data_IF_906669848377
#
_entry.id   IF_906669848377
#
_cell.length_a   1.000
_cell.length_b   1.000
_cell.length_c   1.000
_cell.angle_alpha   90.00
_cell.angle_beta   90.00
_cell.angle_gamma   90.00
#
_symmetry.space_group_name_H-M   'P 1'
#
loop_
_entity.id
_entity.type
_entity.pdbx_description
1 polymer ?
#
# COMPACT_ATOMS: atom_id res chain seq x y z
N UNK A 1 17.73 21.40 -20.95
CA UNK A 1 18.10 21.09 -19.23
C UNK A 1 17.93 22.06 -18.32
N UNK A 2 17.84 22.89 -17.74
CA UNK A 2 17.21 24.09 -16.61
C UNK A 2 15.81 23.18 -15.52
N UNK A 3 15.12 22.46 -15.51
CA UNK A 3 14.47 22.13 -15.09
C UNK A 3 14.39 20.90 -14.47
N UNK A 4 14.75 19.59 -15.07
CA UNK A 4 15.34 18.76 -14.51
C UNK A 4 16.67 19.23 -13.43
N UNK A 5 17.18 19.77 -13.33
CA UNK A 5 18.34 20.19 -12.36
C UNK A 5 17.88 20.56 -11.26
N UNK A 6 16.70 21.62 -11.04
CA UNK A 6 16.19 22.19 -9.67
C UNK A 6 15.56 21.13 -9.17
N UNK A 7 15.04 19.93 -9.93
CA UNK A 7 14.33 18.94 -9.20
C UNK A 7 15.45 18.20 -8.44
N UNK A 8 16.07 17.51 -8.78
CA UNK A 8 17.14 16.43 -8.74
C UNK A 8 17.70 17.36 -7.64
N UNK A 9 17.99 18.59 -7.62
CA UNK A 9 18.47 19.44 -6.22
C UNK A 9 17.64 19.26 -4.99
N UNK A 10 16.15 19.10 -5.53
CA UNK A 10 14.91 18.98 -4.13
C UNK A 10 15.33 17.85 -3.86
N UNK A 11 15.56 16.82 -4.55
CA UNK A 11 15.49 15.09 -4.25
C UNK A 11 16.76 14.64 -3.25
N UNK A 12 18.05 15.26 -4.06
CA UNK A 12 18.95 15.25 -3.37
C UNK A 12 19.44 15.81 -2.13
N UNK A 13 18.36 17.19 -2.10
CA UNK A 13 18.58 17.61 -0.56
C UNK A 13 17.71 16.94 0.14
N UNK A 14 16.62 16.12 -0.19
CA UNK A 14 15.96 15.37 0.87
C UNK A 14 16.38 14.19 1.19
N UNK A 15 17.19 13.98 0.03
CA UNK A 15 17.80 12.20 0.77
C UNK A 15 18.95 12.70 1.33
N UNK A 16 19.62 13.55 1.32
CA UNK A 16 20.89 13.93 2.28
C UNK A 16 20.44 13.80 3.50
N UNK A 17 19.38 13.74 4.43
CA UNK A 17 18.65 13.60 5.55
C UNK A 17 19.08 11.79 5.72
N UNK A 18 18.77 11.53 7.08
CA UNK A 18 18.98 10.34 7.53
C UNK A 18 17.68 9.65 6.82
N UNK A 19 18.16 8.47 5.69
CA UNK A 19 17.13 7.81 4.93
C UNK A 19 17.06 6.30 5.87
N UNK A 20 16.25 5.78 6.86
CA UNK A 20 16.79 4.43 7.23
C UNK A 20 16.20 3.71 6.40
N UNK A 21 15.72 3.63 5.75
CA UNK A 21 15.35 3.11 4.53
C UNK A 21 16.28 2.49 3.47
N UNK A 22 17.10 3.12 3.28
CA UNK A 22 18.24 3.05 2.56
C UNK A 22 19.77 2.37 2.92
N UNK A 23 19.79 2.06 4.55
CA UNK A 23 20.66 1.65 4.94
C UNK A 23 20.63 0.40 5.05
N UNK A 24 22.21 -0.18 4.47
CA UNK A 24 22.20 -1.57 4.80
C UNK A 24 21.93 -2.87 5.62
N UNK A 25 21.92 -2.03 7.05
CA UNK A 25 22.87 -2.82 8.66
C UNK A 25 21.95 -2.02 9.62
N UNK A 26 20.65 -1.46 9.62
CA UNK A 26 20.21 -0.75 10.36
C UNK A 26 19.70 -1.49 11.68
N UNK A 27 20.86 -1.42 13.04
CA UNK A 27 19.92 -1.51 13.98
C UNK A 27 18.95 -0.07 14.51
N UNK A 28 17.90 -0.17 14.73
CA UNK A 28 16.87 0.80 15.27
C UNK A 28 17.26 0.68 16.45
N UNK A 29 17.52 2.06 17.51
CA UNK A 29 17.46 2.03 18.66
C UNK A 29 16.22 2.94 19.13
N UNK A 30 15.02 2.28 19.54
CA UNK A 30 13.38 3.18 19.71
C UNK A 30 13.90 4.32 19.95
N UNK A 31 14.63 5.00 20.44
CA UNK A 31 15.48 6.23 20.96
C UNK A 31 15.54 7.10 20.19
N UNK A 32 15.54 6.61 18.63
CA UNK A 32 15.93 7.63 17.52
C UNK A 32 14.61 8.14 17.05
N UNK A 33 13.06 7.19 17.34
CA UNK A 33 11.78 8.15 17.04
C UNK A 33 11.18 8.68 17.60
N UNK A 34 11.41 9.81 17.36
CA UNK A 34 10.87 11.18 18.63
C UNK A 34 10.13 12.04 17.94
N UNK A 35 8.83 12.13 18.08
CA UNK A 35 7.81 12.31 17.64
C UNK A 35 8.13 14.17 18.05
N UNK A 36 8.69 14.64 18.76
CA UNK A 36 9.14 16.03 18.89
C UNK A 36 10.33 16.55 18.02
N UNK A 37 10.52 16.55 17.22
CA UNK A 37 10.97 17.03 15.90
C UNK A 37 9.87 17.18 14.64
N UNK A 38 9.21 15.81 14.56
CA UNK A 38 8.30 16.61 13.52
C UNK A 38 7.11 17.39 14.15
N UNK A 39 6.82 17.46 15.44
CA UNK A 39 6.03 18.70 16.14
C UNK A 39 6.43 19.74 15.93
N UNK A 40 7.57 20.13 16.58
CA UNK A 40 8.56 21.53 16.28
C UNK A 40 8.49 21.57 15.07
N UNK A 41 8.47 20.71 13.61
CA UNK A 41 8.61 21.03 12.89
C UNK A 41 6.65 21.48 12.31
N UNK A 42 5.83 20.77 12.66
CA UNK A 42 4.75 21.46 12.25
C UNK A 42 4.38 22.31 12.80
N UNK A 43 4.85 22.67 14.28
CA UNK A 43 4.31 24.20 14.93
C UNK A 43 5.38 25.54 14.15
N UNK A 44 6.26 25.31 13.68
CA UNK A 44 6.62 26.11 12.84
C UNK A 44 6.29 26.54 11.43
N UNK A 45 5.47 25.57 11.12
CA UNK A 45 4.73 25.55 9.78
C UNK A 45 3.14 26.47 10.24
N UNK A 46 2.67 26.18 11.44
CA UNK A 46 1.73 26.72 11.98
C UNK A 46 0.53 25.62 11.90
N UNK A 47 1.06 24.63 12.24
CA UNK A 47 0.30 23.25 12.10
C UNK A 47 -0.60 23.01 11.42
N UNK A 48 -0.22 22.86 9.99
CA UNK A 48 -1.17 22.81 8.39
C UNK A 48 -1.75 21.64 9.11
N UNK A 49 -1.66 20.21 9.32
CA UNK A 49 -2.05 19.31 9.60
C UNK A 49 -3.48 18.65 10.54
N UNK A 50 -3.64 20.28 11.18
CA UNK A 50 -5.34 20.70 12.00
C UNK A 50 -6.16 21.07 11.45
N UNK A 51 -5.84 21.29 9.98
CA UNK A 51 -6.69 22.01 9.11
C UNK A 51 -7.39 21.65 8.20
N UNK A 52 -7.60 20.30 8.72
CA UNK A 52 -9.05 19.22 7.32
C UNK A 52 -8.94 18.25 8.22
N UNK A 53 -10.06 17.53 8.31
CA UNK A 53 -10.52 16.06 8.59
C UNK A 53 -9.39 15.07 8.23
N UNK A 54 -9.42 13.73 8.26
CA UNK A 54 -8.58 12.89 7.99
C UNK A 54 -9.03 11.57 8.51
N UNK A 55 -8.51 10.63 7.57
CA UNK A 55 -8.06 8.89 8.00
C UNK A 55 -6.77 8.54 7.81
N UNK A 56 -6.45 8.36 9.48
CA UNK A 56 -4.95 7.59 9.07
C UNK A 56 -4.95 6.07 9.20
N UNK A 57 -4.17 5.62 8.16
CA UNK A 57 -4.47 4.08 8.05
C UNK A 57 -2.63 3.82 7.99
N UNK A 58 -2.88 3.01 8.97
CA UNK A 58 -1.93 1.87 9.49
C UNK A 58 -1.87 0.20 9.20
N UNK A 59 -1.04 -0.35 9.28
CA UNK A 59 -0.73 -2.29 9.29
C UNK A 59 0.25 -2.33 8.67
N UNK A 60 0.31 -3.52 8.38
CA UNK A 60 1.51 -4.78 6.70
C UNK A 60 1.26 -4.17 5.83
N UNK A 61 0.12 -5.02 5.73
CA UNK A 61 -0.30 -5.26 4.40
C UNK A 61 -2.45 -4.42 4.15
N UNK A 62 -2.13 -4.09 2.79
CA UNK A 62 -3.70 -3.49 2.51
C UNK A 62 -3.56 -1.77 2.57
N UNK A 63 -2.69 -1.33 3.44
CA UNK A 63 -2.53 0.19 3.45
C UNK A 63 -3.31 1.08 2.45
N UNK A 64 -1.73 0.93 1.30
CA UNK A 64 -2.10 1.98 0.26
C UNK A 64 -3.40 1.72 -0.72
N UNK A 65 -4.01 0.21 -0.42
CA UNK A 65 -5.18 0.14 -1.19
C UNK A 65 -6.35 0.42 -0.83
N UNK A 66 -6.10 0.57 0.47
CA UNK A 66 -7.40 0.94 1.56
C UNK A 66 -7.36 2.86 1.47
N UNK A 67 -5.86 2.91 1.74
CA UNK A 67 -5.68 4.49 1.04
C UNK A 67 -6.44 5.29 0.10
N UNK A 68 -6.34 4.54 -1.31
CA UNK A 68 -6.58 4.87 -2.55
C UNK A 68 -8.01 4.93 -2.55
N UNK A 69 -8.58 3.82 -2.23
CA UNK A 69 -10.31 3.60 -2.05
C UNK A 69 -10.87 4.71 -1.17
N UNK A 70 -10.31 4.68 -0.57
CA UNK A 70 -11.15 5.89 0.33
C UNK A 70 -11.12 7.24 -0.34
N UNK A 71 -9.81 7.86 -1.05
CA UNK A 71 -9.64 8.95 -1.58
C UNK A 71 -10.16 9.02 -2.88
N UNK A 72 -10.61 7.84 -3.68
CA UNK A 72 -11.20 7.81 -5.03
C UNK A 72 -12.81 7.96 -4.56
N UNK A 73 -13.58 7.30 -3.67
CA UNK A 73 -14.64 7.72 -3.20
C UNK A 73 -14.98 9.17 -2.53
N UNK A 74 -14.16 9.71 -2.07
CA UNK A 74 -14.21 11.55 -1.42
C UNK A 74 -13.68 11.97 -2.68
N UNK A 75 -12.86 11.55 -3.51
CA UNK A 75 -13.34 12.63 -4.53
C UNK A 75 -14.66 12.66 -5.67
N UNK A 76 -14.51 11.45 -5.62
CA UNK A 76 -16.51 11.11 -6.52
C UNK A 76 -17.49 11.85 -5.18
N UNK A 77 -17.45 12.22 -4.06
CA UNK A 77 -18.07 13.06 -3.88
C UNK A 77 -17.70 14.39 -3.59
N UNK A 78 -16.61 15.28 -4.55
CA UNK A 78 -16.86 16.20 -4.81
C UNK A 78 -15.77 16.83 -3.90
N UNK A 79 -15.18 16.22 -2.62
CA UNK A 79 -14.06 16.69 -2.31
C UNK A 79 -13.20 17.16 -2.84
N UNK A 80 -11.68 18.08 -2.26
CA UNK A 80 -10.37 18.10 -2.68
C UNK A 80 -9.86 17.34 -1.90
N UNK A 81 -9.58 15.98 -2.12
CA UNK A 81 -8.78 15.04 -1.68
C UNK A 81 -7.34 15.32 -1.19
N UNK A 82 -6.56 15.02 -0.06
CA UNK A 82 -5.17 15.05 -0.22
C UNK A 82 -4.70 13.11 0.20
N UNK A 83 -3.63 12.83 -0.88
CA UNK A 83 -3.32 11.58 0.07
C UNK A 83 -2.16 11.22 -0.13
N UNK A 84 -1.86 10.66 1.18
CA UNK A 84 -0.33 10.43 1.11
C UNK A 84 0.20 9.00 1.50
N UNK A 85 0.73 8.45 0.82
CA UNK A 85 0.93 7.16 0.44
C UNK A 85 2.74 6.47 0.34
N UNK A 86 3.31 5.63 0.52
CA UNK A 86 4.65 4.81 0.45
C UNK A 86 4.54 3.73 0.78
N UNK A 87 5.92 3.16 -0.25
CA UNK A 87 6.99 4.20 -0.74
C UNK A 87 6.03 4.40 -2.07
N UNK A 88 6.63 5.63 -2.82
CA UNK A 88 6.45 5.60 -4.56
C UNK A 88 6.91 4.21 -5.53
N UNK A 89 6.23 4.35 -6.50
CA UNK A 89 6.51 3.10 -7.58
C UNK A 89 7.63 3.78 -8.74
N UNK A 90 7.54 4.63 -8.86
CA UNK A 90 8.67 5.40 -9.91
C UNK A 90 9.05 6.87 -9.50
N UNK A 91 8.08 7.72 -9.24
CA UNK A 91 8.37 8.87 -9.02
C UNK A 91 8.43 9.80 -7.21
N UNK A 92 9.10 10.28 -6.77
CA UNK A 92 9.32 10.61 -5.54
C UNK A 92 7.49 11.38 -5.69
N UNK A 93 7.11 12.00 -6.60
CA UNK A 93 6.04 12.60 -6.23
C UNK A 93 4.59 12.19 -6.02
N UNK A 94 4.81 11.03 -6.31
CA UNK A 94 3.41 10.35 -6.22
C UNK A 94 3.48 9.94 -4.90
N UNK A 95 4.05 10.33 -3.93
CA UNK A 95 3.70 10.04 -2.50
C UNK A 95 2.70 11.14 -2.04
N UNK A 96 2.63 12.22 -2.46
CA UNK A 96 1.89 13.62 -2.23
C UNK A 96 0.89 13.60 -3.62
N UNK A 97 -0.45 13.55 -3.04
CA UNK A 97 -1.63 13.56 -4.30
C UNK A 97 -2.58 14.75 -3.97
N UNK A 98 -3.01 15.32 -4.74
CA UNK A 98 -4.26 16.36 -4.44
C UNK A 98 -5.17 15.66 -5.71
N UNK A 99 -6.45 14.92 -4.91
CA UNK A 99 -7.29 14.46 -6.22
C UNK A 99 -6.58 13.35 -7.25
N UNK A 100 -6.21 12.52 -6.75
CA UNK A 100 -5.23 11.54 -7.22
C UNK A 100 -3.79 11.95 -8.31
N UNK A 101 -3.67 13.19 -8.23
CA UNK A 101 -2.72 14.62 -9.12
C UNK A 101 -2.06 13.98 -8.27
N UNK A 102 -0.36 13.74 -8.67
CA UNK A 102 0.87 13.83 -8.19
C UNK A 102 1.24 15.30 -7.48
N UNK A 103 1.66 15.60 -6.76
CA UNK A 103 1.98 17.29 -6.39
C UNK A 103 3.19 17.19 -7.99
N UNK A 104 3.33 18.67 -8.40
CA UNK A 104 4.31 19.40 -9.49
C UNK A 104 5.59 18.97 -8.99
N UNK A 105 6.40 18.88 -10.38
CA UNK A 105 7.72 18.40 -9.69
C UNK A 105 8.01 20.32 -9.40
N UNK A 106 7.37 21.33 -10.05
CA UNK A 106 7.72 22.81 -9.71
C UNK A 106 7.07 23.04 -8.26
N UNK A 107 5.91 22.23 -7.92
CA UNK A 107 5.65 22.60 -6.34
C UNK A 107 6.83 21.91 -5.46
N UNK A 108 7.03 20.79 -5.57
CA UNK A 108 7.81 20.32 -4.94
C UNK A 108 9.16 21.09 -4.53
N UNK A 109 9.59 21.84 -6.24
CA UNK A 109 10.94 22.36 -5.69
C UNK A 109 10.39 23.76 -4.77
N UNK A 110 9.40 24.47 -5.19
CA UNK A 110 9.14 25.58 -4.28
C UNK A 110 8.95 25.40 -2.87
N UNK A 111 8.33 24.44 -2.48
CA UNK A 111 8.39 23.80 -1.29
C UNK A 111 9.13 23.21 -0.70
N UNK A 112 10.29 22.56 -1.11
CA UNK A 112 11.39 22.14 -0.57
C UNK A 112 12.42 23.24 -0.14
N UNK A 113 12.73 24.46 -1.17
CA UNK A 113 13.28 25.00 -1.01
C UNK A 113 12.61 26.38 0.41
N UNK A 114 11.28 26.81 0.16
CA UNK A 114 10.82 27.07 1.62
C UNK A 114 10.91 26.82 2.66
N UNK A 115 10.96 24.86 2.92
CA UNK A 115 11.18 24.26 3.99
C UNK A 115 12.87 24.30 4.59
N UNK A 116 13.57 24.34 4.25
CA UNK A 116 14.80 24.67 4.15
C UNK A 116 15.16 25.89 5.57
N UNK A 117 14.36 26.52 5.31
CA UNK A 117 14.57 27.40 6.62
C UNK A 117 14.45 26.99 8.10
N UNK A 118 12.72 26.22 7.79
CA UNK A 118 12.21 25.87 9.49
C UNK A 118 13.43 24.45 9.20
N UNK A 119 13.76 23.68 8.50
CA UNK A 119 14.53 22.10 8.57
C UNK A 119 15.91 22.85 9.37
N UNK A 120 16.49 23.73 8.87
CA UNK A 120 17.50 24.53 9.30
C UNK A 120 18.09 24.60 11.02
N UNK A 121 16.38 24.75 11.48
CA UNK A 121 16.32 25.35 12.65
C UNK A 121 16.59 23.83 13.75
N UNK A 122 15.72 22.89 13.44
CA UNK A 122 15.55 21.63 14.10
C UNK A 122 16.78 20.36 13.72
N UNK A 123 17.59 20.09 14.70
CA UNK A 123 18.59 18.94 14.54
C UNK A 123 17.56 17.61 14.30
N UNK A 124 19.18 16.45 13.28
CA UNK A 124 18.75 15.44 13.28
C UNK A 124 17.33 14.96 12.61
N UNK A 125 16.67 16.38 11.87
CA UNK A 125 15.28 15.23 11.07
C UNK A 125 15.83 14.13 10.38
N UNK A 126 14.54 13.56 9.94
CA UNK A 126 15.17 12.30 8.79
C UNK A 126 14.16 12.73 7.65
N UNK A 127 14.48 12.20 6.43
CA UNK A 127 14.20 12.18 5.55
C UNK A 127 12.48 12.08 5.40
N UNK A 128 12.27 11.17 6.23
CA UNK A 128 10.55 10.72 6.29
C UNK A 128 9.92 11.38 6.93
N UNK A 129 10.23 12.55 8.21
CA UNK A 129 10.06 13.55 9.16
C UNK A 129 9.51 15.04 8.26
N UNK A 130 10.61 14.89 7.36
CA UNK A 130 10.50 16.22 6.51
C UNK A 130 9.68 15.78 5.15
N UNK A 131 9.67 14.63 4.33
CA UNK A 131 8.36 14.48 3.75
C UNK A 131 7.08 14.43 4.07
N UNK A 132 6.89 14.36 5.18
CA UNK A 132 5.48 13.72 6.02
C UNK A 132 5.04 15.35 6.53
N UNK A 133 6.21 16.23 6.50
CA UNK A 133 5.67 17.44 6.99
C UNK A 133 5.54 18.10 5.24
N UNK A 134 6.33 18.27 4.12
CA UNK A 134 5.91 18.39 3.15
C UNK A 134 4.25 18.10 2.52
N UNK A 135 4.34 16.75 2.47
CA UNK A 135 3.11 16.75 2.28
C UNK A 135 1.75 17.28 3.56
N UNK A 136 1.75 17.19 4.38
CA UNK A 136 0.72 17.85 5.20
C UNK A 136 0.99 19.65 4.78
N UNK A 137 2.02 20.20 4.53
CA UNK A 137 1.77 21.95 4.06
C UNK A 137 1.55 21.71 2.72
N UNK A 138 1.60 20.92 1.76
CA UNK A 138 0.82 21.16 0.39
C UNK A 138 -0.46 21.00 0.80
N UNK A 139 -1.01 19.80 1.41
CA UNK A 139 -2.15 19.96 1.85
C UNK A 139 -3.34 21.12 2.40
N UNK A 140 -2.80 22.15 3.15
CA UNK A 140 -3.07 23.10 3.35
C UNK A 140 -2.78 23.64 2.80
N UNK A 141 -2.08 24.00 1.86
CA UNK A 141 -1.73 24.79 0.84
C UNK A 141 -3.06 25.08 -0.20
N UNK A 142 -3.45 23.50 -0.30
CA UNK A 142 -3.99 23.44 -1.59
C UNK A 142 -5.53 23.27 -0.92
N UNK A 143 -5.24 23.49 0.09
CA UNK A 143 -6.91 23.81 0.97
C UNK A 143 -8.04 22.88 0.66
N UNK A 144 -6.98 21.37 0.88
CA UNK A 144 -7.72 19.82 0.95
C UNK A 144 -9.34 20.58 1.94
N UNK A 145 -10.22 19.42 1.48
CA UNK A 145 -10.91 19.37 2.22
C UNK A 145 -11.54 18.12 3.01
N UNK A 146 -10.45 17.07 2.82
CA UNK A 146 -10.17 15.72 3.45
C UNK A 146 -8.91 14.87 3.44
N UNK A 147 -8.30 13.90 4.05
CA UNK A 147 -6.68 13.68 3.78
C UNK A 147 -7.26 12.20 4.03
N UNK A 148 -6.42 11.57 3.28
CA UNK A 148 -6.21 10.10 3.72
C UNK A 148 -4.61 10.35 4.20
N UNK A 149 -4.28 9.50 5.25
CA UNK A 149 -2.50 9.28 5.91
C UNK A 149 -2.66 8.29 5.53
N UNK A 150 -1.14 7.50 4.90
CA UNK A 150 -0.98 6.09 5.08
C UNK A 150 0.55 6.66 5.87
N UNK A 151 0.48 5.74 6.76
CA UNK A 151 1.77 5.36 8.23
C UNK A 151 3.03 4.55 7.35
N UNK A 152 4.61 4.95 7.39
CA UNK A 152 5.27 4.77 6.86
C UNK A 152 5.64 3.36 7.49
N UNK A 153 6.24 3.48 8.85
CA UNK A 153 6.85 2.13 9.33
C UNK A 153 6.10 2.12 10.65
N UNK A 154 5.34 0.73 11.18
CA UNK A 154 4.53 0.75 12.47
C UNK A 154 3.45 1.82 12.80
N UNK A 155 3.33 2.60 13.44
CA UNK A 155 2.13 3.39 13.48
C UNK A 155 2.74 4.43 14.69
N UNK A 156 2.65 4.55 16.19
CA UNK A 156 3.24 4.53 17.42
C UNK A 156 4.37 5.86 17.47
N UNK A 157 5.08 5.85 16.66
CA UNK A 157 6.36 6.68 16.42
C UNK A 157 6.69 6.80 15.31
N UNK A 158 5.82 6.77 14.14
CA UNK A 158 5.83 7.11 13.15
C UNK A 158 5.59 8.62 12.45
N UNK A 159 6.72 9.60 11.73
CA UNK A 159 5.64 10.85 11.71
C UNK A 159 4.53 11.46 11.23
N UNK A 160 3.39 10.74 10.73
CA UNK A 160 2.62 10.64 10.54
C UNK A 160 1.66 10.63 11.74
N UNK A 161 2.23 10.14 12.31
CA UNK A 161 1.21 9.94 14.19
C UNK A 161 1.11 11.79 14.60
N UNK A 162 1.64 12.70 14.37
CA UNK A 162 1.54 13.99 14.98
C UNK A 162 -0.34 14.10 14.79
N UNK A 163 -1.08 13.66 14.19
CA UNK A 163 -2.56 13.94 13.70
C UNK A 163 -3.54 13.36 14.60
N UNK A 164 -4.17 14.00 14.97
CA UNK A 164 -5.50 13.71 15.21
C UNK A 164 -6.90 13.28 14.37
N UNK A 165 -7.13 12.44 13.64
CA UNK A 165 -7.89 11.63 12.37
C UNK A 165 -9.13 12.00 13.43
N UNK A 166 -10.17 11.66 12.15
CA UNK A 166 -11.52 11.19 12.08
C UNK A 166 -11.60 10.03 12.29
N UNK A 167 -10.51 8.82 11.58
CA UNK A 167 -10.66 7.40 11.85
C UNK A 167 -9.44 7.20 11.48
N UNK A 168 -8.93 6.39 12.49
CA UNK A 168 -7.88 5.55 12.15
C UNK A 168 -8.22 3.94 11.79
N UNK A 169 -7.45 3.68 11.02
CA UNK A 169 -7.44 2.14 10.35
C UNK A 169 -6.45 1.80 10.63
N UNK A 170 -6.72 0.40 11.04
CA UNK A 170 -5.84 -1.00 11.15
C UNK A 170 -5.98 -2.07 10.09
N UNK A 171 -5.35 -1.95 8.79
CA UNK A 171 -5.28 -2.79 8.21
C UNK A 171 -5.01 -4.33 8.54
N UNK A 172 -4.45 -5.04 7.70
CA UNK A 172 -4.23 -6.69 7.69
C UNK A 172 -2.74 -6.51 8.15
N UNK A 173 -2.10 -7.27 9.72
CA UNK A 173 -1.28 -7.63 10.53
C UNK A 173 -0.68 -9.05 9.82
N UNK A 174 0.60 -8.21 9.91
CA UNK A 174 1.53 -9.99 9.36
C UNK A 174 3.23 -9.64 9.83
N UNK A 175 3.76 -10.66 9.92
CA UNK A 175 5.31 -10.97 10.50
C UNK A 175 5.57 -9.51 9.33
N UNK A 176 6.04 -8.71 9.50
CA UNK A 176 7.03 -7.95 8.33
C UNK A 176 8.33 -6.87 9.76
N UNK A 177 9.23 -6.31 9.03
CA UNK A 177 9.93 -5.81 9.73
C UNK A 177 10.13 -5.90 11.28
N UNK A 178 10.71 -7.18 11.33
CA UNK A 178 10.22 -7.70 12.73
C UNK A 178 11.60 -7.42 13.39
N UNK A 179 12.80 -6.84 12.67
CA UNK A 179 14.05 -5.98 13.39
C UNK A 179 13.85 -4.85 14.30
N UNK A 180 12.90 -4.32 13.81
CA UNK A 180 12.17 -2.75 14.31
C UNK A 180 11.16 -3.24 14.97
N UNK A 181 10.08 -3.74 14.15
CA UNK A 181 8.55 -3.73 15.44
C UNK A 181 8.31 -4.91 16.02
N UNK A 182 9.20 -5.65 16.54
CA UNK A 182 9.57 -6.87 17.02
C UNK A 182 9.00 -8.22 16.43
N UNK A 183 9.44 -8.97 16.98
CA UNK A 183 9.34 -10.82 16.73
C UNK A 183 7.92 -11.63 16.85
N UNK A 184 7.34 -10.63 17.46
CA UNK A 184 5.48 -11.08 17.85
C UNK A 184 5.05 -10.40 17.01
N UNK A 185 3.00 -11.23 16.86
CA UNK A 185 2.24 -10.33 16.25
C UNK A 185 1.39 -9.16 17.24
N UNK A 186 1.75 -9.83 18.43
CA UNK A 186 1.30 -8.72 19.71
C UNK A 186 2.43 -7.25 19.39
N UNK A 187 3.59 -7.45 19.25
CA UNK A 187 4.69 -6.39 19.39
C UNK A 187 4.59 -5.20 18.20
N UNK A 188 4.32 -5.99 17.28
CA UNK A 188 3.63 -5.03 15.73
C UNK A 188 2.40 -5.01 15.78
N UNK A 189 1.29 -4.98 16.09
CA UNK A 189 -0.25 -5.23 16.39
C UNK A 189 0.41 -3.59 17.55
N UNK A 190 1.05 -3.77 18.89
CA UNK A 190 1.05 -2.68 19.52
C UNK A 190 1.48 -0.96 19.01
N UNK A 191 2.73 -1.39 18.17
CA UNK A 191 3.60 -0.13 17.40
C UNK A 191 2.34 0.29 16.66
N UNK A 192 1.48 -0.32 15.70
CA UNK A 192 0.59 -0.42 14.87
C UNK A 192 -0.35 0.34 15.41
N UNK A 193 -1.11 -0.18 16.55
CA UNK A 193 -2.04 0.54 17.47
C UNK A 193 -1.98 1.65 18.00
N UNK A 194 -0.68 2.52 18.25
CA UNK A 194 -0.26 3.68 18.50
C UNK A 194 -0.84 4.92 17.70
N UNK A 195 -1.46 4.51 16.36
CA UNK A 195 -2.14 5.33 15.93
C UNK A 195 -4.11 5.78 16.45
N UNK A 196 -3.66 5.00 17.19
CA UNK A 196 -5.04 5.01 18.03
C UNK A 196 -5.14 6.60 19.20
N UNK A 197 -6.71 6.82 18.75
CA UNK A 197 -6.20 8.22 19.77
C UNK A 197 -7.65 8.13 20.32
N UNK A 198 -8.11 9.02 21.76
CA UNK A 198 -9.28 8.81 22.75
C UNK A 198 -10.15 9.30 21.81
N UNK A 199 -11.72 7.94 22.07
CA UNK A 199 -12.70 8.69 21.71
C UNK A 199 -12.86 8.46 19.88
N UNK A 200 -11.89 8.23 19.18
CA UNK A 200 -11.90 8.31 17.81
C UNK A 200 -11.99 6.76 17.41
N UNK A 201 -13.24 6.47 16.22
CA UNK A 201 -13.26 5.68 16.22
C UNK A 201 -11.96 4.64 15.40
N UNK A 202 -11.79 3.09 15.11
CA UNK A 202 -10.70 2.33 15.19
C UNK A 202 -11.78 1.57 14.49
N UNK A 203 -11.33 1.38 12.61
CA UNK A 203 -11.67 0.44 11.80
C UNK A 203 -10.00 -0.78 11.79
N UNK A 204 -11.22 -1.96 12.28
CA UNK A 204 -10.07 -3.34 12.39
C UNK A 204 -10.21 -4.30 11.34
N UNK A 205 -9.49 -4.35 10.31
CA UNK A 205 -9.55 -5.53 9.34
C UNK A 205 -9.40 -6.11 9.96
N UNK A 206 -9.77 -7.94 9.37
CA UNK A 206 -9.83 -9.13 9.67
C UNK A 206 -8.30 -9.46 10.29
N UNK A 207 -7.83 -9.97 11.22
CA UNK A 207 -6.60 -10.29 12.12
C UNK A 207 -6.75 -11.55 12.79
N UNK A 208 -5.83 -12.07 12.86
CA UNK A 208 -5.08 -13.08 13.89
C UNK A 208 -5.73 -13.03 14.98
N UNK A 209 -5.73 -13.93 15.91
CA UNK A 209 -6.39 -13.33 17.21
C UNK A 209 -5.87 -13.03 18.09
N UNK A 210 -4.13 -13.14 18.11
CA UNK A 210 -3.37 -12.06 19.00
C UNK A 210 -3.32 -10.88 18.83
N UNK A 211 -3.24 -10.62 17.27
CA UNK A 211 -3.03 -9.25 16.96
C UNK A 211 -4.52 -8.45 17.45
N UNK A 212 -5.43 -9.18 17.27
CA UNK A 212 -6.87 -8.95 17.31
C UNK A 212 -7.17 -8.08 18.47
N UNK A 213 -6.77 -8.96 19.88
CA UNK A 213 -6.68 -9.03 21.36
C UNK A 213 -5.98 -7.89 21.64
N UNK A 214 -4.51 -7.61 21.13
CA UNK A 214 -3.69 -6.50 21.43
C UNK A 214 -4.58 -5.00 20.75
N UNK A 215 -4.63 -5.23 19.73
CA UNK A 215 -6.00 -4.01 18.93
C UNK A 215 -6.44 -3.52 19.52
N UNK A 216 -7.79 -4.44 20.05
CA UNK A 216 -8.76 -4.30 20.66
C UNK A 216 -8.82 -3.44 22.46
N UNK A 217 -7.43 -4.30 23.11
CA UNK A 217 -7.11 -3.89 24.63
C UNK A 217 -6.77 -2.37 24.41
N UNK A 218 -5.91 -1.90 23.24
CA UNK A 218 -5.50 -0.40 23.61
C UNK A 218 -6.75 0.33 23.11
N UNK A 219 -7.10 -0.30 22.01
CA UNK A 219 -8.40 0.99 21.95
C UNK A 219 -9.46 1.12 23.06
N UNK A 220 -9.92 -0.13 24.04
CA UNK A 220 -10.30 0.04 25.11
C UNK A 220 -9.49 1.17 26.19
N UNK A 221 -8.54 0.75 26.12
CA UNK A 221 -7.93 2.08 26.96
C UNK A 221 -8.07 3.48 26.42
N UNK A 222 -7.86 3.63 25.11
CA UNK A 222 -7.96 5.11 24.85
C UNK A 222 -10.05 5.11 24.62
N UNK A 223 -10.86 4.12 25.25
CA UNK A 223 -12.53 4.86 25.13
C UNK A 223 -12.81 4.73 23.56
N UNK A 224 -11.42 4.15 22.83
CA UNK A 224 -11.47 4.17 21.08
C UNK A 224 -13.16 3.10 20.94
N UNK A 225 -14.24 3.74 19.79
CA UNK A 225 -14.93 2.44 19.44
C UNK A 225 -14.19 2.24 18.73
N UNK A 226 -14.39 0.27 18.22
CA UNK A 226 -13.96 -0.43 17.54
C UNK A 226 -15.12 -1.12 16.41
N UNK A 227 -14.96 -0.89 15.10
CA UNK A 227 -15.75 -1.83 13.87
C UNK A 227 -15.23 -2.62 13.74
N UNK A 228 -15.17 -3.58 13.51
CA UNK A 228 -14.57 -4.65 12.99
C UNK A 228 -15.10 -5.29 11.84
N UNK A 229 -14.30 -5.52 10.89
CA UNK A 229 -14.75 -5.52 9.58
C UNK A 229 -14.58 -7.58 9.28
N UNK A 230 -15.33 -8.35 9.06
CA UNK A 230 -15.81 -9.56 9.06
C UNK A 230 -16.14 -10.55 10.57
N UNK A 231 -16.83 -9.03 11.53
CA UNK A 231 -17.27 -9.28 12.54
C UNK A 231 -18.67 -8.68 12.33
N UNK A 232 -18.70 -7.11 12.63
CA UNK A 232 -19.58 -6.04 12.60
C UNK A 232 -20.00 -5.67 11.36
N UNK A 233 -19.22 -5.97 10.41
CA UNK A 233 -19.44 -5.54 9.00
C UNK A 233 -19.20 -6.91 8.64
N UNK A 234 -19.99 -8.10 7.55
CA UNK A 234 -19.83 -8.57 7.16
C UNK A 234 -19.35 -9.01 5.55
N UNK A 235 -18.86 -9.43 4.52
CA UNK A 235 -18.78 -9.15 3.07
C UNK A 235 -18.37 -10.76 2.79
N UNK A 236 -18.52 -11.06 1.27
CA UNK A 236 -18.70 -11.53 0.67
C UNK A 236 -18.29 -11.59 -0.91
N UNK A 237 -17.18 -12.32 -1.34
CA UNK A 237 -17.17 -12.16 -3.04
C UNK A 237 -17.78 -12.91 -3.85
N UNK A 238 -18.66 -12.25 -5.01
CA UNK A 238 -19.73 -12.42 -5.78
C UNK A 238 -18.96 -13.08 -7.29
N UNK A 239 -18.10 -11.93 -7.68
CA UNK A 239 -17.57 -12.34 -9.02
C UNK A 239 -15.86 -12.08 -9.28
N UNK A 240 -15.58 -12.70 -9.68
CA UNK A 240 -14.36 -11.82 -10.18
C UNK A 240 -13.71 -12.26 -11.89
N UNK A 241 -13.37 -11.23 -12.41
CA UNK A 241 -12.38 -11.56 -13.42
C UNK A 241 -11.30 -10.47 -13.37
N UNK A 242 -10.75 -10.29 -15.17
CA UNK A 242 -9.05 -9.45 -15.44
C UNK A 242 -9.66 -8.32 -15.06
N UNK A 243 -11.39 -7.85 -15.63
CA UNK A 243 -11.81 -6.25 -15.53
C UNK A 243 -11.91 -6.09 -13.77
N UNK A 244 -11.77 -6.66 -13.04
CA UNK A 244 -12.26 -6.66 -11.58
C UNK A 244 -13.02 -7.49 -10.94
N UNK A 245 -13.59 -7.00 -9.90
CA UNK A 245 -14.11 -8.24 -9.11
C UNK A 245 -15.44 -7.43 -7.76
N UNK A 246 -16.59 -8.14 -8.31
CA UNK A 246 -17.27 -7.32 -7.16
C UNK A 246 -17.85 -8.75 -5.83
N UNK A 247 -18.38 -7.77 -4.87
CA UNK A 247 -18.86 -8.24 -3.08
C UNK A 247 -19.82 -7.85 -2.65
N UNK A 248 -20.37 -7.95 -1.84
CA UNK A 248 -21.63 -8.00 -0.81
C UNK A 248 -20.73 -7.72 0.43
N UNK A 249 -21.65 -6.37 0.87
CA UNK A 249 -21.65 -5.80 2.54
C UNK A 249 -22.90 -5.81 3.01
N UNK A 250 -22.22 -6.35 4.22
CA UNK A 250 -23.48 -6.35 5.36
C UNK A 250 -23.57 -6.03 6.61
N UNK A 251 -24.47 -5.35 7.92
CA UNK A 251 -23.87 -5.48 8.48
C UNK A 251 -24.38 -6.60 9.66
N UNK A 252 -23.58 -7.20 10.40
CA UNK A 252 -23.60 -8.59 11.02
C UNK A 252 -25.27 -8.72 11.94
N UNK A 253 -25.66 -7.37 12.27
CA UNK A 253 -27.38 -7.51 12.48
C UNK A 253 -28.25 -8.08 11.75
N UNK A 254 -27.93 -7.96 10.43
CA UNK A 254 -28.81 -8.86 9.03
C UNK A 254 -28.38 -9.97 8.81
N UNK A 255 -27.83 -10.85 9.52
CA UNK A 255 -26.88 -12.74 9.33
C UNK A 255 -28.27 -13.40 8.97
N UNK A 256 -29.21 -12.80 9.86
CA UNK A 256 -30.67 -13.89 9.91
C UNK A 256 -31.40 -13.68 8.94
N UNK A 257 -31.71 -12.78 8.18
CA UNK A 257 -31.82 -12.16 6.64
C UNK A 257 -31.24 -12.76 5.87
N UNK A 258 -30.07 -12.94 6.09
CA UNK A 258 -28.66 -13.49 4.94
C UNK A 258 -29.25 -15.14 5.05
N UNK A 259 -29.47 -15.36 6.08
CA UNK A 259 -29.39 -16.82 6.05
C UNK A 259 -31.45 -17.96 5.73
N UNK A 260 -31.74 -16.67 5.91
CA UNK A 260 -33.15 -17.13 5.38
C UNK A 260 -33.32 -16.52 3.98
N UNK A 261 -32.49 -15.91 2.98
CA UNK A 261 -32.62 -15.39 2.13
C UNK A 261 -31.73 -16.87 1.29
N UNK A 262 -30.41 -17.12 1.72
CA UNK A 262 -30.26 -18.53 1.27
C UNK A 262 -31.20 -19.71 1.32
N UNK A 263 -31.78 -19.79 2.42
CA UNK A 263 -32.45 -20.94 2.36
C UNK A 263 -33.85 -21.54 1.55
N UNK A 264 -34.10 -20.10 0.93
CA UNK A 264 -35.50 -20.03 0.48
C UNK A 264 -35.16 -19.85 -0.82
N UNK A 265 -33.80 -20.29 -1.26
CA UNK A 265 -33.15 -20.02 -2.92
C UNK A 265 -33.30 -19.07 -3.63
N UNK A 266 -33.35 -17.96 -2.24
CA UNK A 266 -33.50 -16.08 -3.07
C UNK A 266 -34.89 -16.00 -3.26
N UNK A 267 -35.91 -16.23 -2.50
CA UNK A 267 -37.06 -15.67 -3.09
C UNK A 267 -37.54 -14.77 -1.67
N UNK A 268 -36.71 -14.81 -0.75
CA UNK A 268 -36.67 -13.92 0.36
C UNK A 268 -35.98 -12.59 0.51
N UNK A 269 -36.61 -11.44 0.13
CA UNK A 269 -36.08 -9.91 0.06
C UNK A 269 -35.05 -9.68 0.73
N UNK A 270 -33.72 -9.53 0.47
CA UNK A 270 -32.95 -8.94 0.86
C UNK A 270 -31.77 -8.03 0.01
N UNK A 271 -31.23 -6.79 0.66
CA UNK A 271 -30.91 -5.57 -0.27
C UNK A 271 -29.51 -5.55 0.36
N UNK A 272 -28.60 -6.82 0.51
CA UNK A 272 -27.39 -6.16 0.53
C UNK A 272 -26.49 -4.91 -0.59
N UNK A 273 -25.80 -4.14 0.27
CA UNK A 273 -24.53 -3.24 -0.44
C UNK A 273 -23.69 -4.02 -1.18
N UNK A 274 -23.82 -4.06 -2.84
CA UNK A 274 -23.24 -4.31 -3.73
C UNK A 274 -22.17 -3.63 -4.46
N UNK A 275 -21.03 -3.77 -4.17
CA UNK A 275 -19.71 -2.91 -4.72
C UNK A 275 -18.86 -3.92 -5.80
N UNK A 276 -18.36 -3.03 -6.39
CA UNK A 276 -17.05 -3.54 -7.31
C UNK A 276 -15.92 -2.89 -7.33
N UNK A 277 -14.66 -3.75 -7.58
CA UNK A 277 -13.64 -3.07 -7.59
C UNK A 277 -12.54 -3.43 -9.08
N UNK A 278 -11.40 -2.42 -9.23
CA UNK A 278 -11.12 -2.91 -10.57
C UNK A 278 -9.82 -4.11 -9.90
N UNK A 279 -9.55 -3.11 -8.26
CA UNK A 279 -7.98 -4.14 -7.80
C UNK A 279 -8.39 -5.72 -7.76
N UNK A 280 -7.20 -6.50 -7.99
CA UNK A 280 -7.49 -8.13 -8.56
C UNK A 280 -7.06 -9.01 -7.05
N UNK A 281 -7.74 -9.96 -6.98
CA UNK A 281 -7.27 -11.11 -5.29
C UNK A 281 -8.37 -10.59 -4.49
N UNK A 282 -8.48 -11.31 -3.88
CA UNK A 282 -9.35 -11.71 -3.06
C UNK A 282 -9.12 -10.54 -1.14
N UNK A 283 -7.91 -10.53 -1.15
CA UNK A 283 -7.30 -9.61 -0.36
C UNK A 283 -7.54 -8.29 -0.64
N UNK A 284 -8.12 -7.90 -1.76
CA UNK A 284 -8.39 -6.25 -2.40
C UNK A 284 -10.37 -6.27 -2.08
N UNK A 285 -10.70 -7.43 -1.72
CA UNK A 285 -12.28 -7.57 -0.98
C UNK A 285 -12.25 -7.14 0.15
N UNK A 286 -11.19 -7.44 0.99
CA UNK A 286 -11.03 -7.06 2.11
C UNK A 286 -10.84 -5.71 2.80
N UNK A 287 -10.18 -5.15 1.91
CA UNK A 287 -9.29 -4.04 1.63
C UNK A 287 -10.22 -3.18 1.50
N UNK A 288 -11.09 -3.72 0.61
CA UNK A 288 -12.09 -2.69 0.09
C UNK A 288 -13.57 -2.93 0.99
N UNK A 289 -13.76 -3.68 1.92
CA UNK A 289 -14.60 -3.84 2.67
C UNK A 289 -14.32 -2.47 4.32
N UNK A 290 -12.75 -2.87 4.48
CA UNK A 290 -11.71 -2.19 5.80
C UNK A 290 -12.07 -0.68 4.82
N UNK A 291 -12.07 0.33 3.62
CA UNK A 291 -12.15 1.61 2.91
C UNK A 291 -13.68 1.79 3.20
N UNK A 292 -14.65 0.75 3.07
CA UNK A 292 -16.11 0.83 3.11
C UNK A 292 -16.88 1.69 4.61
N UNK A 293 -16.02 0.75 5.12
CA UNK A 293 -16.30 0.95 7.29
C UNK A 293 -15.67 1.74 6.80
N UNK A 294 -14.81 2.11 6.88
CA UNK A 294 -13.84 3.49 7.29
C UNK A 294 -14.49 4.85 6.46
N UNK A 295 -15.16 4.79 5.59
CA UNK A 295 -15.82 5.86 5.09
C UNK A 295 -17.14 6.06 5.68
N UNK A 296 -17.91 5.02 6.29
CA UNK A 296 -18.77 5.12 6.70
C UNK A 296 -18.87 6.17 8.22
N UNK A 297 -17.66 5.31 8.78
CA UNK A 297 -17.10 5.98 9.96
C UNK A 297 -16.88 7.46 9.81
N UNK A 298 -16.42 7.94 8.93
CA UNK A 298 -16.03 9.15 8.50
C UNK A 298 -17.27 9.74 8.01
N UNK A 299 -18.22 9.48 7.35
CA UNK A 299 -19.43 10.57 7.62
C UNK A 299 -20.07 10.24 8.47
N UNK A 300 -20.35 9.33 9.61
CA UNK A 300 -20.79 9.60 10.63
C UNK A 300 -20.22 10.97 11.62
N UNK A 301 -18.79 10.97 11.38
CA UNK A 301 -17.76 12.53 12.06
C UNK A 301 -18.61 14.03 11.10
N UNK A 302 -19.28 13.92 10.58
CA UNK A 302 -19.69 14.90 9.81
C UNK A 302 -18.86 15.38 8.10
N UNK A 303 -18.27 14.11 7.86
CA UNK A 303 -17.79 14.49 6.42
C UNK A 303 -18.90 13.93 5.55
N UNK A 304 -19.29 14.87 4.35
CA UNK A 304 -20.30 14.04 3.54
C UNK A 304 -19.33 12.98 2.40
N UNK A 305 -20.14 11.83 2.42
CA UNK A 305 -19.96 10.52 1.69
C UNK A 305 -20.79 9.91 1.04
N UNK A 306 -21.63 10.02 -0.26
CA UNK A 306 -22.89 9.22 0.08
C UNK A 306 -22.39 7.79 -0.54
N UNK A 307 -23.67 6.86 -0.64
CA UNK A 307 -23.07 5.17 -0.98
C UNK A 307 -22.87 5.49 -2.69
N UNK A 308 -23.56 6.36 -3.78
CA UNK A 308 -23.35 6.13 -4.82
C UNK A 308 -21.76 6.89 -5.50
N UNK A 309 -21.54 8.08 -4.11
CA UNK A 309 -19.92 8.44 -4.57
C UNK A 309 -18.91 7.36 -4.05
N UNK A 310 -18.85 6.52 -3.05
CA UNK A 310 -18.74 5.27 -2.44
C UNK A 310 -18.03 4.29 -3.69
N UNK A 311 -19.88 3.34 -4.64
CA UNK A 311 -19.72 2.69 -5.59
C UNK A 311 -18.44 3.46 -6.70
N UNK A 312 -19.30 4.72 -6.77
CA UNK A 312 -18.41 5.13 -8.61
C UNK A 312 -16.56 5.17 -8.13
N UNK A 313 -16.80 5.56 -6.82
CA UNK A 313 -14.90 5.59 -6.21
C UNK A 313 -14.49 4.17 -6.18
N UNK A 314 -14.82 3.21 -5.77
CA UNK A 314 -14.41 2.21 -5.99
C UNK A 314 -14.41 1.11 -7.38
N UNK A 315 -15.17 1.73 -8.18
CA UNK A 315 -14.89 1.24 -9.59
C UNK A 315 -13.83 1.99 -10.16
N UNK A 316 -13.76 3.11 -10.14
CA UNK A 316 -12.69 4.08 -10.73
C UNK A 316 -10.75 3.96 -9.95
N UNK A 317 -11.07 3.17 -8.87
CA UNK A 317 -9.70 3.43 -7.93
C UNK A 317 -8.70 2.57 -9.06
N UNK A 318 -7.52 2.86 -8.95
CA UNK A 318 -6.63 2.69 -9.83
C UNK A 318 -5.37 2.92 -9.03
N UNK A 319 -4.79 1.41 -8.27
CA UNK A 319 -3.66 1.59 -7.64
C UNK A 319 -2.44 0.76 -8.52
N UNK A 320 -0.98 0.66 -9.33
CA UNK A 320 -0.77 0.12 -10.12
C UNK A 320 0.41 -0.80 -9.09
N UNK A 321 1.04 -1.67 -9.66
CA UNK A 321 1.74 -2.40 -9.07
C UNK A 321 1.55 -3.23 -8.23
N UNK A 322 0.01 -4.04 -7.95
CA UNK A 322 -0.93 -4.83 -6.92
C UNK A 322 -1.85 -5.11 -8.13
N UNK A 323 -1.13 -6.90 -8.23
CA UNK A 323 -1.37 -7.74 -9.32
C UNK A 323 -2.21 -6.86 -10.52
N UNK A 324 -1.42 -6.03 -11.06
CA UNK A 324 -1.20 -5.21 -11.86
C UNK A 324 -1.41 -6.21 -13.55
N UNK A 325 -2.71 -6.48 -13.81
CA UNK A 325 -2.35 -7.26 -15.11
C UNK A 325 -2.48 -6.10 -16.55
N UNK A 326 -1.33 -6.55 -17.35
CA UNK A 326 -0.83 -5.54 -18.67
C UNK A 326 -0.73 -6.49 -19.36
N UNK A 327 -1.77 -6.24 -21.02
CA UNK A 327 -1.65 -7.24 -21.76
C UNK A 327 -1.09 -6.45 -23.16
N UNK A 328 0.16 -6.81 -24.25
CA UNK A 328 0.75 -6.20 -25.16
C UNK A 328 -0.52 -6.08 -26.28
N UNK A 329 -0.51 -5.23 -26.67
CA UNK A 329 -1.56 -5.00 -28.14
C UNK A 329 -1.25 -5.85 -29.08
N UNK A 330 0.17 -6.41 -29.43
CA UNK A 330 0.31 -6.68 -30.93
C UNK A 330 0.73 -8.14 -30.81
N UNK A 331 1.16 -9.17 -29.56
CA UNK A 331 1.53 -10.50 -29.51
C UNK A 331 0.19 -10.75 -28.49
N UNK A 332 -0.32 -10.25 -27.58
CA UNK A 332 -1.62 -10.83 -26.51
C UNK A 332 -0.81 -11.25 -24.83
N UNK A 333 0.82 -11.39 -25.00
CA UNK A 333 1.46 -11.41 -24.01
C UNK A 333 1.04 -10.91 -22.61
N UNK A 334 1.19 -11.56 -21.48
CA UNK A 334 0.55 -11.09 -20.46
C UNK A 334 1.61 -10.62 -19.51
N UNK A 335 1.87 -9.59 -18.99
CA UNK A 335 2.30 -8.96 -17.78
C UNK A 335 1.77 -8.58 -16.23
N UNK A 336 1.84 -9.71 -15.09
CA UNK A 336 1.27 -9.35 -14.21
C UNK A 336 2.44 -8.79 -13.40
N UNK A 337 2.26 -7.49 -12.64
CA UNK A 337 3.19 -6.60 -11.48
C UNK A 337 2.59 -6.93 -10.32
N UNK A 338 3.19 -7.11 -9.44
CA UNK A 338 3.15 -7.18 -8.03
C UNK A 338 4.16 -6.88 -7.08
N UNK A 339 4.05 -5.99 -6.00
CA UNK A 339 5.00 -5.78 -5.05
C UNK A 339 5.32 -6.56 -3.82
N UNK A 340 5.29 -7.90 -3.77
CA UNK A 340 5.34 -9.01 -3.07
C UNK A 340 6.58 -9.24 -2.87
N UNK A 341 7.33 -9.05 -1.15
CA UNK A 341 8.22 -9.27 -0.70
C UNK A 341 8.37 -9.61 0.39
N UNK A 342 7.40 -10.40 0.60
CA UNK A 342 7.67 -11.35 1.83
C UNK A 342 6.71 -12.10 1.77
N UNK A 343 6.84 -13.58 2.88
CA UNK A 343 6.37 -15.29 2.36
C UNK A 343 5.27 -14.67 2.08
N UNK A 344 4.31 -13.96 3.11
CA UNK A 344 2.91 -13.38 3.28
C UNK A 344 1.93 -13.28 1.92
N UNK A 345 2.61 -12.17 1.47
CA UNK A 345 2.84 -11.58 0.48
C UNK A 345 2.56 -12.08 -0.93
N UNK A 346 3.75 -13.18 -0.76
CA UNK A 346 4.08 -14.23 -2.21
C UNK A 346 2.83 -14.92 -1.78
N UNK A 347 2.18 -15.36 -0.74
CA UNK A 347 1.06 -16.56 -0.52
C UNK A 347 0.28 -16.13 -1.29
N UNK A 348 -0.18 -14.71 -1.09
CA UNK A 348 -1.45 -13.99 -1.57
C UNK A 348 -1.37 -13.81 -3.33
N UNK A 349 -0.34 -13.21 -3.55
CA UNK A 349 0.24 -13.47 -4.91
C UNK A 349 0.01 -14.69 -5.37
N UNK A 350 0.46 -16.02 -5.23
CA UNK A 350 -0.27 -16.95 -5.45
C UNK A 350 -1.13 -17.80 -5.99
N UNK A 351 -2.21 -16.90 -5.00
CA UNK A 351 -4.01 -17.45 -4.92
C UNK A 351 -4.24 -17.26 -5.64
N UNK A 352 -4.07 -15.53 -5.94
CA UNK A 352 -4.27 -14.83 -6.80
C UNK A 352 -4.04 -15.63 -8.32
N UNK A 353 -2.72 -15.48 -8.53
CA UNK A 353 -2.60 -16.20 -9.83
C UNK A 353 -3.14 -17.65 -10.02
N UNK A 354 -3.94 -18.24 -9.03
CA UNK A 354 -4.16 -19.49 -9.42
C UNK A 354 -6.03 -19.01 -9.44
N UNK A 355 -6.10 -18.22 -8.45
CA UNK A 355 -7.71 -17.44 -9.16
C UNK A 355 -7.90 -16.79 -10.61
N UNK A 356 -6.81 -15.97 -11.44
CA UNK A 356 -6.98 -15.53 -12.76
C UNK A 356 -6.26 -16.09 -13.62
N UNK A 357 -5.64 -16.85 -13.15
CA UNK A 357 -4.49 -17.58 -14.73
C UNK A 357 -4.98 -19.01 -14.48
N UNK A 358 -5.91 -19.97 -14.42
CA UNK A 358 -5.99 -21.23 -13.88
C UNK A 358 -4.79 -21.97 -14.77
N UNK A 359 -3.68 -23.07 -14.08
CA UNK A 359 -3.15 -24.06 -14.67
C UNK A 359 -2.20 -23.23 -15.57
N UNK A 360 -1.73 -21.91 -15.68
CA UNK A 360 -0.68 -21.44 -16.90
C UNK A 360 0.48 -21.54 -16.32
N UNK A 361 1.72 -21.21 -16.94
CA UNK A 361 2.71 -21.55 -16.87
C UNK A 361 3.47 -20.16 -16.30
N UNK A 362 4.00 -19.91 -15.51
CA UNK A 362 4.68 -18.53 -14.87
C UNK A 362 6.22 -18.54 -15.33
N UNK A 363 6.56 -17.46 -16.06
CA UNK A 363 8.33 -16.99 -16.34
C UNK A 363 7.77 -15.89 -15.21
N UNK A 364 9.17 -16.20 -13.76
CA UNK A 364 9.28 -15.38 -13.07
C UNK A 364 10.51 -14.09 -13.58
N UNK A 365 9.72 -12.98 -13.05
CA UNK A 365 11.21 -11.77 -13.36
C UNK A 365 11.27 -11.11 -11.70
N UNK A 366 12.50 -11.76 -10.94
CA UNK A 366 12.55 -11.31 -9.46
C UNK A 366 13.79 -10.85 -9.06
N UNK A 367 12.73 -9.90 -8.53
CA UNK A 367 14.52 -8.94 -7.45
C UNK A 367 13.53 -8.45 -6.24
N UNK A 368 14.31 -8.48 -5.18
CA UNK A 368 14.02 -8.27 -3.70
C UNK A 368 15.06 -7.78 -3.01
N UNK A 369 14.87 -7.17 -1.85
CA UNK A 369 16.23 -6.61 -0.86
C UNK A 369 16.60 -7.87 -0.13
N UNK A 370 17.90 -7.85 0.29
CA UNK A 370 18.52 -8.80 0.33
C UNK A 370 17.84 -9.25 2.55
N UNK A 371 17.62 -8.12 2.91
CA UNK A 371 17.51 -8.27 4.27
C UNK A 371 15.83 -9.07 4.32
N UNK A 372 15.05 -9.47 3.25
CA UNK A 372 13.75 -10.38 3.25
C UNK A 372 14.16 -11.78 3.41
N UNK A 373 13.16 -12.44 3.93
CA UNK A 373 12.60 -13.52 3.94
C UNK A 373 13.21 -14.41 2.45
N UNK A 374 14.04 -14.12 1.89
CA UNK A 374 13.76 -15.04 -0.07
C UNK A 374 13.24 -16.46 0.26
N UNK A 375 14.27 -17.56 1.36
CA UNK A 375 13.24 -18.57 0.50
C UNK A 375 11.78 -18.71 0.98
N UNK A 376 11.43 -17.82 1.94
CA UNK A 376 9.98 -18.39 2.20
C UNK A 376 9.22 -17.60 1.27
N UNK A 377 9.36 -16.68 0.09
CA UNK A 377 9.21 -16.30 -0.77
C UNK A 377 9.00 -17.19 -1.97
N UNK A 378 10.49 -18.12 -1.84
CA UNK A 378 10.55 -19.01 -3.16
C UNK A 378 9.69 -20.04 -2.79
N UNK A 379 9.73 -20.49 -1.64
CA UNK A 379 8.97 -21.46 -1.32
C UNK A 379 7.28 -21.41 -1.59
N UNK A 380 6.74 -20.33 -1.53
CA UNK A 380 5.16 -19.78 -1.71
C UNK A 380 4.90 -19.91 -3.42
N UNK A 381 6.02 -18.73 -4.15
CA UNK A 381 5.77 -18.70 -5.61
C UNK A 381 6.34 -19.93 -6.56
N UNK A 382 7.75 -20.48 -6.23
CA UNK A 382 8.30 -20.99 -7.31
C UNK A 382 7.56 -22.36 -8.13
N UNK A 383 6.50 -23.17 -6.97
CA UNK A 383 6.20 -24.07 -7.31
C UNK A 383 4.91 -24.01 -8.41
N UNK A 384 4.27 -23.26 -9.31
CA UNK A 384 4.19 -22.59 -10.54
C UNK A 384 4.80 -22.10 -11.13
N UNK A 385 6.07 -21.47 -10.82
CA UNK A 385 6.96 -21.17 -11.91
C UNK A 385 7.70 -21.79 -12.58
N UNK A 386 7.34 -21.81 -14.14
CA UNK A 386 8.54 -22.74 -15.33
C UNK A 386 9.78 -21.47 -14.89
N UNK A 387 10.28 -20.70 -15.30
CA UNK A 387 11.74 -20.14 -15.40
C UNK A 387 11.50 -18.85 -14.47
N UNK A 388 13.02 -18.45 -13.84
CA UNK A 388 13.20 -17.24 -13.20
C UNK A 388 14.23 -16.36 -13.23
N UNK A 389 14.10 -15.28 -14.12
CA UNK A 389 14.63 -14.25 -14.47
C UNK A 389 15.53 -13.69 -13.15
N UNK A 390 16.20 -13.68 -12.76
CA UNK A 390 16.57 -13.02 -11.58
C UNK A 390 17.15 -11.36 -12.27
N UNK A 391 16.97 -10.36 -11.78
CA UNK A 391 17.16 -9.43 -11.66
C UNK A 391 17.71 -8.34 -10.93
N UNK A 392 18.25 -6.87 -10.67
CA UNK A 392 17.95 -5.93 -9.00
C UNK A 392 17.13 -4.95 -9.81
N UNK A 393 16.71 -3.86 -8.76
CA UNK A 393 16.30 -2.69 -9.38
C UNK A 393 17.65 -1.57 -8.94
N UNK A 394 17.58 -0.47 -8.95
CA UNK A 394 18.81 0.59 -8.90
C UNK A 394 18.71 0.64 -6.54
N UNK A 395 17.93 -0.08 -6.09
CA UNK A 395 17.57 0.13 -4.94
C UNK A 395 19.22 -0.21 -4.22
N UNK A 396 19.72 0.23 -3.18
CA UNK A 396 20.73 0.14 -2.42
C UNK A 396 21.00 -1.49 -1.89
N UNK A 397 19.73 -1.58 -1.41
CA UNK A 397 19.87 -2.87 -0.60
C UNK A 397 19.31 -4.25 -1.58
N UNK A 398 19.13 -3.64 -3.05
CA UNK A 398 18.54 -5.09 -4.15
C UNK A 398 19.70 -6.60 -3.68
N UNK A 399 19.08 -7.27 -3.73
CA UNK A 399 20.00 -8.71 -3.72
C UNK A 399 20.66 -8.66 -4.69
N UNK A 400 21.90 -9.33 -4.72
CA UNK A 400 22.62 -9.80 -6.09
C UNK A 400 21.88 -11.03 -6.83
N UNK A 401 21.52 -10.58 -8.31
CA UNK A 401 20.75 -11.77 -8.63
C UNK A 401 21.43 -12.88 -9.07
N UNK A 402 22.76 -13.38 -8.67
CA UNK A 402 23.55 -14.72 -8.89
C UNK A 402 22.87 -15.28 -7.80
N UNK A 403 23.21 -14.49 -6.38
CA UNK A 403 22.42 -15.12 -5.21
C UNK A 403 20.79 -15.72 -5.13
N UNK A 404 20.08 -15.09 -5.99
CA UNK A 404 18.72 -15.26 -6.43
C UNK A 404 18.75 -16.46 -7.31
N UNK A 405 19.48 -16.66 -8.14
CA UNK A 405 19.63 -18.08 -9.12
C UNK A 405 20.24 -18.64 -8.38
N UNK A 406 21.36 -19.04 -7.82
CA UNK A 406 21.94 -20.28 -7.10
C UNK A 406 20.87 -20.63 -5.98
N UNK A 407 19.59 -19.70 -5.43
CA UNK A 407 18.66 -20.48 -4.49
C UNK A 407 17.46 -21.04 -5.51
N UNK A 408 16.87 -20.38 -6.53
CA UNK A 408 16.16 -20.58 -7.44
C UNK A 408 16.07 -22.41 -8.03
N UNK A 409 18.16 -22.55 -8.55
CA UNK A 409 18.24 -23.38 -8.71
C UNK A 409 18.19 -24.65 -7.08
N UNK A 410 18.16 -24.18 -6.21
CA UNK A 410 18.08 -25.20 -4.76
C UNK A 410 16.50 -25.50 -5.10
N UNK A 411 15.89 -24.72 -5.04
CA UNK A 411 14.42 -25.01 -5.70
C UNK A 411 14.13 -25.75 -6.95
N UNK A 412 14.96 -26.42 -7.12
CA UNK A 412 14.85 -27.34 -8.61
C UNK A 412 14.36 -26.39 -9.96
N UNK A 413 14.19 -24.58 -9.86
CA UNK A 413 14.21 -23.99 -10.90
C UNK A 413 15.44 -23.47 -12.00
N UNK A 414 14.79 -23.77 -13.21
CA UNK A 414 15.92 -23.23 -13.77
C UNK A 414 15.69 -21.64 -14.21
N UNK A 415 16.81 -20.94 -13.54
CA UNK A 415 17.04 -19.29 -13.45
C UNK A 415 18.42 -18.66 -14.14
N UNK A 416 18.57 -17.65 -14.24
CA UNK A 416 19.38 -16.58 -15.26
C UNK A 416 19.13 -15.27 -14.35
N UNK A 417 20.37 -14.81 -14.40
CA UNK A 417 20.85 -13.30 -13.76
C UNK A 417 20.93 -12.68 -15.32
N UNK A 418 19.88 -11.27 -15.15
CA UNK A 418 20.06 -10.69 -16.42
C UNK A 418 19.98 -8.97 -15.86
N UNK A 419 20.66 -8.25 -16.24
CA UNK A 419 20.67 -6.64 -16.27
C UNK A 419 20.85 -5.99 -17.91
N UNK A 420 20.25 -4.72 -17.47
CA UNK A 420 19.40 -4.03 -17.20
C UNK A 420 18.12 -4.93 -16.76
N UNK A 421 17.40 -3.98 -16.51
CA UNK A 421 15.79 -4.35 -15.91
C UNK A 421 14.90 -5.12 -17.46
N UNK A 422 15.32 -4.03 -18.15
CA UNK A 422 14.48 -4.05 -19.67
C UNK A 422 15.13 -5.74 -20.57
N UNK A 423 16.28 -5.76 -20.38
CA UNK A 423 17.06 -6.98 -20.63
C UNK A 423 16.44 -8.32 -20.18
N UNK A 424 15.89 -8.14 -18.71
CA UNK A 424 15.58 -9.23 -18.03
C UNK A 424 14.06 -9.74 -18.17
N UNK A 425 13.53 -8.05 -18.65
CA UNK A 425 11.54 -7.87 -18.94
C UNK A 425 11.37 -8.89 -20.49
N UNK A 426 12.39 -8.41 -21.63
CA UNK A 426 12.76 -9.05 -22.66
C UNK A 426 13.07 -10.43 -22.69
N UNK A 427 13.98 -11.24 -22.30
CA UNK A 427 14.54 -12.33 -21.99
C UNK A 427 13.21 -13.50 -21.11
N UNK A 428 12.41 -12.74 -20.53
CA UNK A 428 11.16 -13.17 -19.66
C UNK A 428 10.01 -13.32 -20.74
N UNK A 429 9.53 -12.38 -21.41
CA UNK A 429 9.03 -12.38 -22.73
C UNK A 429 9.61 -13.47 -23.77
N UNK A 430 10.26 -13.61 -24.06
CA UNK A 430 10.99 -14.59 -24.89
C UNK A 430 10.93 -15.92 -24.61
N UNK A 431 11.39 -16.48 -23.14
CA UNK A 431 11.37 -17.97 -22.38
C UNK A 431 9.31 -17.70 -22.59
N UNK A 432 8.85 -16.65 -22.37
CA UNK A 432 6.84 -17.13 -21.91
C UNK A 432 6.62 -16.96 -23.74
N UNK A 433 6.92 -16.79 -24.69
CA UNK A 433 6.47 -17.31 -25.92
C UNK A 433 4.91 -17.55 -26.18
N UNK A 434 4.06 -15.92 -25.45
CA UNK A 434 3.02 -16.15 -25.27
C UNK A 434 1.98 -17.54 -24.97
N UNK A 435 2.45 -18.15 -24.48
CA UNK A 435 2.14 -19.88 -23.76
C UNK A 435 2.17 -19.44 -22.14
N UNK A 436 2.79 -18.52 -21.54
CA UNK A 436 3.17 -18.34 -19.82
C UNK A 436 3.16 -17.05 -20.23
N UNK A 437 2.61 -16.85 -18.58
CA UNK A 437 2.11 -15.13 -18.09
C UNK A 437 3.47 -14.89 -18.25
N UNK A 438 4.33 -13.65 -17.93
CA UNK A 438 5.54 -12.99 -17.12
C UNK A 438 5.08 -12.22 -16.03
N UNK A 439 5.08 -12.80 -15.15
CA UNK A 439 5.40 -12.03 -13.32
C UNK A 439 6.72 -11.58 -13.15
N UNK A 440 6.09 -10.27 -12.62
CA UNK A 440 7.48 -9.17 -12.28
C UNK A 440 7.07 -9.09 -10.26
N UNK A 441 7.81 -9.73 -9.58
CA UNK A 441 7.43 -9.63 -8.41
C UNK A 441 8.68 -9.60 -6.98
N UNK A 442 8.43 -9.01 -6.19
CA UNK A 442 9.43 -8.89 -5.21
C UNK A 442 9.78 -7.80 -4.79
N UNK A 443 9.50 -6.37 -5.12
CA UNK A 443 10.17 -5.32 -5.03
C UNK A 443 8.97 -4.15 -5.59
N UNK A 444 8.68 -3.14 -4.70
CA UNK A 444 7.85 -2.62 -5.49
C UNK A 444 8.32 -1.64 -6.59
N UNK A 445 9.86 -1.42 -6.49
CA UNK A 445 10.90 -0.61 -7.33
C UNK A 445 10.95 -1.65 -8.37
N UNK A 446 11.17 -2.84 -8.33
CA UNK A 446 11.60 -3.80 -9.32
C UNK A 446 9.88 -3.50 -10.77
N UNK A 447 8.56 -3.71 -9.48
CA UNK A 447 7.72 -3.68 -10.31
C UNK A 447 7.21 -2.35 -10.86
N UNK A 448 7.71 -1.08 -10.38
CA UNK A 448 7.93 -0.17 -11.23
C UNK A 448 8.89 0.30 -12.65
N UNK A 449 10.00 -0.12 -12.39
CA UNK A 449 10.78 -0.05 -13.48
C UNK A 449 10.40 -1.02 -14.42
N UNK A 450 10.02 -2.45 -14.25
CA UNK A 450 9.33 -3.78 -14.97
C UNK A 450 8.17 -2.84 -15.89
N UNK A 451 7.49 -2.09 -14.98
CA UNK A 451 6.01 -1.03 -15.49
C UNK A 451 6.70 -0.38 -16.54
N UNK A 452 7.17 0.84 -15.78
CA UNK A 452 8.21 1.52 -17.15
C UNK A 452 8.77 0.94 -18.33
N UNK A 453 9.41 -0.16 -18.01
CA UNK A 453 9.83 -0.61 -19.71
C UNK A 453 8.82 -1.33 -20.37
N UNK A 454 7.52 -1.76 -19.97
CA UNK A 454 6.76 -2.61 -20.65
C UNK A 454 5.97 -1.31 -21.75
N UNK A 455 5.58 -0.15 -20.87
CA UNK A 455 4.80 0.95 -21.04
C UNK A 455 5.62 1.85 -22.25
N UNK A 456 6.80 1.98 -21.79
CA UNK A 456 7.84 2.43 -23.05
C UNK A 456 8.33 1.81 -24.03
N UNK A 457 7.67 0.30 -24.07
CA UNK A 457 7.75 -0.26 -25.84
C UNK A 457 9.19 -1.40 -25.39
N UNK A 458 9.91 -0.56 -24.75
CA UNK A 458 11.67 -1.62 -24.35
C UNK A 458 11.58 -2.92 -24.77
N UNK A 459 10.80 -3.48 -25.42
CA UNK A 459 10.97 -5.22 -25.27
C UNK A 459 12.11 -5.63 -26.71
N UNK A 460 12.43 -4.76 -27.72
CA UNK A 460 13.26 -4.78 -28.92
C UNK A 460 14.45 -5.87 -28.19
#
# INVERSE_FOLDING_TARGET
>A
MSENSSYQQALDYLYSFIDYSMQRNFRVSPERFDLGRVRDLMAYLGNPHQTYPLIHVAGTKGKGSVSVLCASALQVSGHRVGLYTQPHLQEYTERIQVNREPISQDDLVILVEELKYYVAAIPNLTTFEIGTALAFWYFARQKVDVAVIEVGLGGRLDATNVVTPNVAVITSLSYDHAEILGDTLEKIATEKAGIIKPGIPVILAPQLEEARRTVLQIAHQHEAPVIEVGRDLLYAPVSHSLKGQSFLLWPASEQELVDAYIESGGVQEWEPTRLSIPLLGYHQVENAATAYTALQALRASGVAVSEDAIRDGFDQAFWPGRFEVLQHPQDGQILVLDSAHNRYSALRLRLALGDYFPGQPVVLVFGVSQDKEIEGIFAELLPGVRHVIATKSAHPRAAEPEYLVTLAHHFGRPAKAILPLEAALAEACRIAGGEAIVLAAGSIFLAGGIRQAWLNGKLN
#
